data_IF_632437808749
#
_entry.id   IF_632437808749
#
_cell.length_a   1.000
_cell.length_b   1.000
_cell.length_c   1.000
_cell.angle_alpha   90.00
_cell.angle_beta   90.00
_cell.angle_gamma   90.00
#
_symmetry.space_group_name_H-M   'P 1'
#
loop_
_entity.id
_entity.type
_entity.pdbx_description
1 polymer ?
#
# COMPACT_ATOMS: atom_id res chain seq x y z
N UNK A 1 37.40 -35.32 23.43
CA UNK A 1 35.83 -34.71 23.10
C UNK A 1 35.87 -33.60 22.36
N UNK A 2 35.49 -34.00 21.40
CA UNK A 2 36.00 -33.13 19.95
C UNK A 2 34.39 -32.25 20.22
N UNK A 3 34.70 -30.79 20.54
CA UNK A 3 33.47 -29.63 20.27
C UNK A 3 33.95 -29.33 18.46
N UNK A 4 32.43 -29.78 18.39
CA UNK A 4 32.03 -29.71 16.94
C UNK A 4 31.75 -28.23 16.62
N UNK A 5 32.68 -27.62 15.95
CA UNK A 5 32.63 -25.53 15.07
C UNK A 5 31.30 -25.97 14.22
N UNK A 6 29.74 -25.16 14.75
CA UNK A 6 28.77 -25.25 14.12
C UNK A 6 29.30 -23.49 13.63
N UNK A 7 29.72 -23.78 11.88
CA UNK A 7 30.14 -22.71 10.97
C UNK A 7 28.64 -21.98 10.65
N UNK A 8 28.11 -21.12 11.28
CA UNK A 8 27.21 -19.93 11.43
C UNK A 8 27.37 -19.80 10.11
N UNK A 9 26.35 -19.94 9.35
CA UNK A 9 26.64 -19.41 7.48
C UNK A 9 26.01 -18.06 7.94
N UNK A 10 27.04 -16.98 8.26
CA UNK A 10 26.02 -15.29 8.06
C UNK A 10 25.99 -15.32 6.73
N UNK A 11 24.71 -15.54 6.10
CA UNK A 11 24.47 -14.52 4.55
C UNK A 11 24.81 -13.42 5.27
N UNK A 12 25.58 -12.35 4.41
CA UNK A 12 26.10 -11.06 4.85
C UNK A 12 25.07 -10.75 3.39
N UNK A 13 23.83 -9.94 4.52
CA UNK A 13 23.07 -8.98 3.95
C UNK A 13 23.79 -7.85 3.28
N UNK A 14 24.27 -8.24 2.08
CA UNK A 14 25.62 -6.70 1.31
C UNK A 14 24.08 -5.92 0.42
N UNK A 15 23.43 -5.04 0.92
CA UNK A 15 22.90 -4.35 0.33
C UNK A 15 22.07 -3.53 1.15
N UNK A 16 22.40 -2.21 1.33
CA UNK A 16 21.79 -1.00 1.75
C UNK A 16 22.83 0.37 2.33
N UNK A 17 23.82 0.14 2.44
CA UNK A 17 24.75 1.08 2.59
C UNK A 17 25.63 1.51 1.88
N UNK A 18 25.34 2.34 0.66
CA UNK A 18 25.82 3.57 0.28
C UNK A 18 26.41 4.68 0.72
N UNK A 19 27.33 5.28 1.00
CA UNK A 19 27.79 6.88 1.48
C UNK A 19 27.38 7.15 2.82
N UNK A 20 26.63 5.94 3.72
CA UNK A 20 26.06 6.55 5.10
C UNK A 20 25.30 7.20 5.26
N UNK A 21 24.05 6.63 4.25
CA UNK A 21 22.67 7.52 4.54
C UNK A 21 21.63 6.17 3.94
N UNK A 22 20.44 5.94 4.52
CA UNK A 22 19.26 5.40 4.23
C UNK A 22 19.14 5.52 2.76
N UNK A 23 18.96 4.13 2.43
CA UNK A 23 18.22 3.91 0.62
C UNK A 23 16.36 4.13 0.98
N UNK A 24 16.34 4.77 0.16
CA UNK A 24 14.62 4.74 -0.15
C UNK A 24 14.21 3.21 -0.76
N UNK A 25 13.48 2.72 0.08
CA UNK A 25 12.90 1.00 -0.18
C UNK A 25 11.29 1.53 -1.16
N UNK A 26 12.41 2.14 -2.37
CA UNK A 26 10.78 2.61 -3.34
C UNK A 26 10.34 1.06 -4.34
N UNK A 27 9.23 1.37 -4.78
CA UNK A 27 8.88 0.16 -5.22
C UNK A 27 7.63 0.60 -6.38
N UNK A 28 6.58 -0.38 -6.21
CA UNK A 28 5.87 0.07 -8.08
C UNK A 28 4.88 -1.04 -7.73
N UNK A 29 3.55 -0.42 -8.07
CA UNK A 29 2.24 -1.24 -8.56
C UNK A 29 3.00 -2.30 -9.49
N UNK A 30 2.47 -3.41 -9.76
CA UNK A 30 3.05 -4.37 -10.66
C UNK A 30 2.45 -4.56 -11.85
N UNK A 31 1.06 -3.46 -12.13
CA UNK A 31 0.40 -3.43 -13.14
C UNK A 31 0.51 -2.27 -13.81
N UNK A 32 1.44 -0.92 -13.04
CA UNK A 32 1.24 -0.17 -13.33
C UNK A 32 3.30 -0.40 -14.55
N UNK A 33 3.32 -1.88 -14.40
CA UNK A 33 4.94 -2.40 -15.57
C UNK A 33 4.20 -2.72 -16.32
N UNK A 34 4.89 -3.10 -17.74
CA UNK A 34 4.32 -3.22 -19.05
C UNK A 34 4.72 -4.57 -18.82
N UNK A 35 2.82 -5.49 -19.14
CA UNK A 35 2.73 -6.42 -18.99
C UNK A 35 3.47 -7.86 -19.19
N UNK A 36 3.45 -8.50 -18.38
CA UNK A 36 4.22 -9.57 -18.57
C UNK A 36 3.83 -11.17 -17.63
N UNK A 37 4.27 -12.30 -18.32
CA UNK A 37 3.66 -13.07 -17.14
C UNK A 37 4.59 -13.14 -15.75
N UNK A 38 4.39 -13.71 -14.31
CA UNK A 38 4.78 -13.59 -13.36
C UNK A 38 6.12 -13.84 -13.19
N UNK A 39 6.80 -14.87 -13.83
CA UNK A 39 7.90 -15.22 -14.23
C UNK A 39 9.20 -14.38 -14.64
N UNK A 40 8.52 -13.20 -15.70
CA UNK A 40 9.17 -12.10 -16.31
C UNK A 40 8.48 -10.44 -15.82
N UNK A 41 7.60 -10.66 -15.25
CA UNK A 41 6.86 -9.35 -14.23
C UNK A 41 7.98 -8.97 -13.03
N UNK A 42 7.95 -9.84 -12.02
CA UNK A 42 8.70 -9.62 -10.92
C UNK A 42 10.37 -9.51 -11.45
N UNK A 43 11.27 -10.02 -12.35
CA UNK A 43 12.28 -10.09 -12.74
C UNK A 43 12.52 -8.51 -13.48
N UNK A 44 11.30 -8.17 -14.44
CA UNK A 44 11.48 -6.78 -14.41
C UNK A 44 11.41 -5.58 -13.99
N UNK A 45 10.53 -6.03 -12.97
CA UNK A 45 10.65 -5.10 -11.34
C UNK A 45 12.06 -4.88 -11.06
N UNK A 46 12.41 -5.87 -10.98
CA UNK A 46 14.04 -5.86 -10.34
C UNK A 46 14.88 -5.21 -11.13
N UNK A 47 14.84 -5.09 -12.47
CA UNK A 47 15.70 -4.96 -13.41
C UNK A 47 15.81 -3.36 -13.59
N UNK A 48 14.43 -2.82 -13.55
CA UNK A 48 14.06 -1.52 -13.58
C UNK A 48 14.68 -0.60 -12.19
N UNK A 49 15.30 -1.27 -11.08
CA UNK A 49 15.62 -0.99 -9.71
C UNK A 49 14.67 -0.95 -9.01
N UNK A 50 13.33 -1.22 -8.97
CA UNK A 50 12.39 -1.45 -7.90
C UNK A 50 12.51 -2.79 -6.47
N UNK A 51 12.72 -2.13 -5.45
CA UNK A 51 13.18 -3.11 -4.44
C UNK A 51 11.87 -3.87 -3.50
N UNK A 52 10.64 -3.17 -3.97
CA UNK A 52 9.34 -3.69 -3.44
C UNK A 52 8.03 -3.39 -4.80
N UNK A 53 7.22 -4.13 -4.36
CA UNK A 53 5.79 -4.07 -5.28
C UNK A 53 4.54 -3.98 -4.54
N UNK A 54 3.59 -3.01 -5.31
CA UNK A 54 2.15 -3.38 -4.75
C UNK A 54 1.89 -4.22 -5.88
N UNK A 55 1.08 -5.71 -5.31
CA UNK A 55 0.34 -6.46 -6.07
C UNK A 55 -1.23 -6.92 -6.01
N UNK A 56 -1.47 -6.38 -7.35
CA UNK A 56 -3.10 -6.63 -7.17
C UNK A 56 -3.38 -7.87 -8.28
N UNK A 57 -3.60 -9.15 -7.46
CA UNK A 57 -3.64 -10.11 -8.09
C UNK A 57 -4.94 -10.41 -9.40
N UNK A 58 -5.75 -9.90 -9.60
CA UNK A 58 -6.56 -9.62 -10.64
C UNK A 58 -5.88 -8.44 -11.88
N UNK A 59 -5.35 -7.66 -11.40
CA UNK A 59 -4.44 -6.75 -12.39
C UNK A 59 -3.69 -6.83 -12.60
N UNK A 60 -2.90 -7.38 -12.11
CA UNK A 60 -1.26 -8.25 -12.44
C UNK A 60 -1.58 -9.17 -13.21
N UNK A 61 -1.70 -10.37 -13.09
CA UNK A 61 -1.98 -11.88 -13.57
C UNK A 61 -3.44 -11.41 -14.39
N UNK A 62 -2.82 -12.02 -15.54
CA UNK A 62 -3.45 -12.29 -17.23
C UNK A 62 -3.16 -13.60 -17.73
N UNK A 63 -2.64 -14.49 -17.15
CA UNK A 63 -1.87 -15.59 -18.04
C UNK A 63 -3.12 -16.70 -16.95
N UNK A 64 -4.17 -16.26 -16.00
CA UNK A 64 -5.08 -17.35 -15.94
C UNK A 64 -6.03 -16.34 -14.60
N UNK A 65 -7.22 -16.34 -14.70
CA UNK A 65 -8.19 -15.46 -14.43
C UNK A 65 -8.43 -15.67 -12.25
N UNK A 66 -7.65 -14.73 -11.94
CA UNK A 66 -7.39 -14.86 -10.52
C UNK A 66 -8.68 -14.12 -9.40
N UNK A 67 -9.04 -15.51 -8.42
CA UNK A 67 -10.03 -15.42 -8.03
C UNK A 67 -9.80 -16.33 -6.61
N UNK A 68 -10.60 -16.32 -5.13
CA UNK A 68 -10.62 -16.79 -4.23
C UNK A 68 -9.88 -18.15 -4.70
N UNK A 69 -10.55 -19.08 -5.40
CA UNK A 69 -10.53 -20.14 -5.71
C UNK A 69 -8.80 -20.50 -6.54
N UNK A 70 -8.02 -19.56 -7.34
CA UNK A 70 -6.74 -19.43 -7.41
C UNK A 70 -5.69 -19.06 -6.20
N UNK A 71 -6.40 -18.63 -5.23
CA UNK A 71 -5.10 -18.00 -3.97
C UNK A 71 -4.46 -19.41 -3.49
N UNK A 72 -4.04 -20.45 -3.47
CA UNK A 72 -3.93 -21.51 -3.19
C UNK A 72 -2.85 -21.61 -2.42
N UNK A 73 -1.76 -21.76 -1.41
CA UNK A 73 -0.52 -22.10 -1.09
C UNK A 73 0.51 -22.19 -1.95
N UNK A 74 0.32 -23.00 -2.92
CA UNK A 74 1.58 -23.46 -4.12
C UNK A 74 1.37 -22.07 -5.15
N UNK A 75 0.23 -21.29 -5.47
CA UNK A 75 0.39 -19.97 -6.02
C UNK A 75 0.94 -18.87 -5.07
N UNK A 76 1.01 -18.89 -3.99
CA UNK A 76 1.73 -18.15 -2.94
C UNK A 76 3.45 -18.23 -2.48
N UNK A 77 3.75 -19.43 -2.69
CA UNK A 77 5.10 -20.11 -2.69
C UNK A 77 5.52 -19.83 -3.92
N UNK A 78 4.84 -19.75 -5.38
CA UNK A 78 5.61 -19.89 -6.30
C UNK A 78 6.11 -17.93 -6.28
N UNK A 79 4.95 -17.12 -6.49
CA UNK A 79 5.63 -15.52 -6.26
C UNK A 79 6.46 -15.40 -5.12
N UNK A 80 6.34 -16.15 -3.97
CA UNK A 80 7.36 -15.71 -3.00
C UNK A 80 8.80 -16.43 -3.71
N UNK A 81 8.99 -17.50 -4.15
CA UNK A 81 9.89 -17.92 -4.86
C UNK A 81 11.05 -16.63 -5.54
N UNK A 82 9.85 -16.61 -6.67
CA UNK A 82 10.37 -15.77 -7.83
C UNK A 82 11.22 -14.32 -6.85
N UNK A 83 10.08 -13.58 -5.83
CA UNK A 83 10.45 -12.51 -5.33
C UNK A 83 11.70 -12.67 -4.52
N UNK A 84 11.39 -13.67 -3.70
CA UNK A 84 13.35 -14.08 -3.37
C UNK A 84 14.16 -14.15 -4.28
N UNK A 85 14.44 -14.76 -5.19
CA UNK A 85 15.40 -14.70 -6.25
C UNK A 85 15.63 -13.37 -6.94
N UNK A 86 14.60 -12.30 -7.29
CA UNK A 86 14.68 -11.24 -8.06
C UNK A 86 15.31 -10.36 -6.73
N UNK A 87 15.05 -10.54 -5.54
CA UNK A 87 15.00 -9.42 -4.36
C UNK A 87 14.27 -8.14 -4.64
N UNK A 88 13.08 -8.99 -4.81
CA UNK A 88 11.83 -7.93 -4.52
C UNK A 88 10.70 -7.90 -3.65
N UNK A 89 10.25 -6.84 -2.41
CA UNK A 89 9.48 -7.58 -1.57
C UNK A 89 7.97 -7.29 -1.96
N UNK A 90 7.30 -7.57 -1.32
CA UNK A 90 5.66 -7.50 -1.80
C UNK A 90 5.51 -6.67 -0.81
N UNK A 91 5.28 -5.28 -0.88
CA UNK A 91 4.89 -4.27 0.17
C UNK A 91 3.41 -4.54 0.54
N UNK A 92 2.53 -4.28 -0.62
CA UNK A 92 1.32 -4.47 -0.69
C UNK A 92 0.49 -5.79 -1.31
N UNK A 93 -0.44 -6.66 -0.46
CA UNK A 93 -0.93 -7.31 -1.37
C UNK A 93 -2.69 -6.38 -1.12
N UNK A 94 -3.26 -6.05 -2.41
CA UNK A 94 -4.14 -4.83 -2.72
C UNK A 94 -5.43 -5.92 -2.79
N UNK A 95 -6.44 -5.43 -1.71
CA UNK A 95 -7.41 -6.23 -1.96
C UNK A 95 -8.81 -5.02 -1.91
N UNK A 96 -9.00 -4.20 -2.78
CA UNK A 96 -9.42 -2.90 -2.97
C UNK A 96 -11.04 -3.02 -3.15
N UNK A 97 -11.77 -4.06 -2.28
CA UNK A 97 -13.45 -3.83 -2.00
C UNK A 97 -13.97 -2.96 -1.26
N UNK A 98 -15.36 -2.85 -1.70
CA UNK A 98 -16.30 -1.62 -0.92
C UNK A 98 -16.89 -2.69 0.46
N UNK A 99 -16.23 -2.70 1.53
CA UNK A 99 -16.49 -3.03 2.97
C UNK A 99 -18.08 -2.39 3.57
N UNK A 100 -18.41 -1.40 2.96
CA UNK A 100 -19.71 -0.63 3.30
C UNK A 100 -20.94 -0.83 1.93
N UNK A 101 -20.27 -1.89 1.40
CA UNK A 101 -21.14 -2.00 0.46
C UNK A 101 -22.74 -2.59 0.90
N UNK A 102 -24.20 -2.20 0.51
CA UNK A 102 -25.19 -1.98 1.20
C UNK A 102 -25.90 -3.51 1.10
N UNK A 103 -25.78 -4.27 0.00
CA UNK A 103 -26.34 -5.28 -0.36
C UNK A 103 -25.78 -6.74 0.60
N UNK A 104 -26.25 -7.27 1.31
CA UNK A 104 -25.42 -8.55 2.04
C UNK A 104 -24.92 -9.42 1.74
N UNK A 105 -25.86 -9.64 0.12
CA UNK A 105 -24.71 -10.86 -0.60
C UNK A 105 -23.61 -10.31 -1.12
N UNK A 106 -23.74 -9.39 -1.72
CA UNK A 106 -22.06 -8.85 -2.32
C UNK A 106 -21.39 -8.66 -0.72
N UNK A 107 -21.67 -7.79 0.26
CA UNK A 107 -20.65 -7.97 1.16
C UNK A 107 -20.23 -9.07 2.15
N UNK A 108 -21.29 -10.05 1.91
CA UNK A 108 -20.68 -11.47 2.66
C UNK A 108 -19.55 -11.82 1.34
N UNK A 109 -19.36 -11.79 0.27
CA UNK A 109 -18.55 -12.13 -0.70
C UNK A 109 -17.47 -11.58 -0.53
N UNK A 110 -17.42 -9.91 -0.37
CA UNK A 110 -16.16 -8.99 0.09
C UNK A 110 -15.62 -9.56 1.02
N UNK A 111 -16.16 -10.10 2.25
CA UNK A 111 -15.49 -10.53 3.75
C UNK A 111 -14.91 -11.69 3.57
N UNK A 112 -15.68 -12.40 2.79
CA UNK A 112 -14.28 -14.23 2.14
C UNK A 112 -13.24 -13.44 1.11
N UNK A 113 -13.21 -12.91 0.07
CA UNK A 113 -12.30 -11.98 -0.22
C UNK A 113 -11.26 -11.90 0.13
N UNK A 114 -11.42 -10.93 1.50
CA UNK A 114 -10.34 -10.22 2.07
C UNK A 114 -10.10 -11.46 3.26
N UNK A 115 -10.73 -12.54 3.70
CA UNK A 115 -10.29 -13.49 4.50
C UNK A 115 -9.19 -14.25 3.52
N UNK A 116 -9.54 -14.44 2.31
CA UNK A 116 -8.92 -15.59 1.49
C UNK A 116 -7.66 -14.46 1.16
N UNK A 117 -7.01 -12.91 0.61
CA UNK A 117 -6.27 -12.25 1.04
C UNK A 117 -5.16 -12.63 2.22
N UNK A 118 -5.82 -12.23 3.28
CA UNK A 118 -5.25 -12.32 4.22
C UNK A 118 -4.89 -14.01 4.68
N UNK A 119 -5.20 -15.09 4.71
CA UNK A 119 -4.31 -15.89 4.14
C UNK A 119 -2.90 -16.50 3.19
N UNK A 120 -3.27 -15.62 2.09
CA UNK A 120 -2.58 -15.83 0.91
C UNK A 120 -1.60 -14.66 1.35
N UNK A 121 -1.47 -13.69 1.87
CA UNK A 121 -0.57 -12.89 2.70
C UNK A 121 0.56 -13.44 3.10
N UNK A 122 -0.40 -13.94 4.03
CA UNK A 122 0.47 -14.98 5.20
C UNK A 122 1.34 -15.88 4.44
N UNK A 123 0.99 -16.75 4.10
CA UNK A 123 2.03 -17.81 3.26
C UNK A 123 2.49 -17.14 1.98
N UNK A 124 2.51 -15.94 0.95
CA UNK A 124 3.25 -15.67 0.14
C UNK A 124 4.34 -14.80 1.41
N UNK A 125 4.14 -14.36 2.35
CA UNK A 125 5.32 -13.02 3.44
C UNK A 125 5.04 -11.89 3.07
N UNK A 126 4.07 -11.64 2.78
CA UNK A 126 3.80 -10.28 2.36
C UNK A 126 3.05 -10.13 3.78
N UNK A 127 3.31 -9.18 4.57
CA UNK A 127 2.87 -8.40 5.40
C UNK A 127 1.72 -7.71 5.90
N UNK A 128 1.27 -7.02 4.86
CA UNK A 128 0.34 -5.95 4.59
C UNK A 128 -1.10 -6.11 3.57
N UNK A 129 -2.13 -6.36 3.42
CA UNK A 129 -3.14 -6.63 2.78
C UNK A 129 -3.53 -5.18 2.74
N UNK A 130 -3.68 -4.09 1.94
CA UNK A 130 -4.35 -3.05 1.19
C UNK A 130 -5.51 -2.83 1.14
N UNK A 131 -6.12 -1.89 1.57
CA UNK A 131 -7.97 -1.23 1.39
C UNK A 131 -7.86 0.18 1.33
N UNK A 132 -9.05 0.60 -0.01
CA UNK A 132 -9.35 1.86 1.14
C UNK A 132 -10.72 1.74 1.64
N UNK A 133 -11.42 2.32 1.69
CA UNK A 133 -12.34 2.86 2.84
C UNK A 133 -13.72 2.75 2.58
N UNK A 134 -14.11 2.69 1.40
CA UNK A 134 -15.58 2.34 1.02
C UNK A 134 -16.09 3.21 0.66
N UNK A 135 -17.28 2.74 0.44
CA UNK A 135 -18.61 4.03 0.29
C UNK A 135 -19.88 3.28 0.43
N UNK A 136 -21.09 3.96 1.00
CA UNK A 136 -21.98 3.50 1.40
C UNK A 136 -23.35 3.01 0.11
N UNK A 137 -22.50 3.29 -1.33
CA UNK A 137 -23.92 2.90 -2.21
C UNK A 137 -22.59 1.72 -2.72
N UNK A 138 -23.56 0.64 -3.99
CA UNK A 138 -22.78 -0.73 -4.43
C UNK A 138 -22.09 0.14 -5.42
N UNK A 139 -22.26 1.41 -6.03
CA UNK A 139 -21.36 1.69 -7.16
C UNK A 139 -19.80 1.91 -6.96
N UNK A 140 -19.50 2.25 -5.51
CA UNK A 140 -18.21 2.40 -4.86
C UNK A 140 -17.99 3.74 -4.92
N UNK A 141 -18.82 4.59 -4.97
CA UNK A 141 -19.04 6.19 -5.80
C UNK A 141 -18.91 7.26 -4.54
N UNK A 142 -18.20 8.29 -4.90
CA UNK A 142 -18.33 9.25 -3.83
C UNK A 142 -19.77 10.33 -3.67
N UNK A 143 -20.62 10.09 -2.63
CA UNK A 143 -21.92 10.97 -2.14
C UNK A 143 -21.03 11.65 -0.71
N UNK A 144 -21.78 12.67 -1.13
CA UNK A 144 -22.52 13.28 0.80
C UNK A 144 -22.39 12.80 1.67
N UNK A 145 -23.12 11.30 1.87
CA UNK A 145 -23.11 10.43 2.90
C UNK A 145 -22.32 9.46 3.24
N UNK A 146 -21.23 9.36 2.15
CA UNK A 146 -19.97 8.66 2.97
C UNK A 146 -19.15 9.62 4.14
N UNK A 147 -19.17 10.93 4.01
CA UNK A 147 -18.74 11.28 5.64
C UNK A 147 -19.68 11.61 6.41
N UNK A 148 -20.74 10.98 6.72
CA UNK A 148 -21.08 10.67 7.72
C UNK A 148 -20.80 10.07 9.19
N UNK A 149 -21.20 10.31 10.06
CA UNK A 149 -20.27 9.39 11.12
C UNK A 149 -21.15 8.16 11.13
N UNK A 150 -22.33 7.70 10.61
CA UNK A 150 -22.61 6.50 10.66
C UNK A 150 -22.74 5.97 9.35
N UNK A 151 -21.55 6.18 8.28
CA UNK A 151 -21.03 5.53 7.16
C UNK A 151 -19.28 5.12 7.73
N UNK A 152 -18.99 6.01 9.15
CA UNK A 152 -17.72 5.77 9.66
C UNK A 152 -18.00 4.76 10.01
N UNK A 153 -18.96 4.31 10.99
CA UNK A 153 -19.48 3.68 12.24
C UNK A 153 -19.86 2.11 11.63
N UNK A 154 -20.39 2.06 10.50
CA UNK A 154 -20.64 1.14 9.39
C UNK A 154 -18.95 0.35 9.07
N UNK A 155 -18.13 1.56 8.82
CA UNK A 155 -17.17 0.68 8.14
C UNK A 155 -16.35 0.78 9.22
N UNK A 156 -16.08 0.63 10.15
CA UNK A 156 -15.68 -0.12 11.47
C UNK A 156 -15.87 -1.26 12.07
N UNK A 157 -17.36 -1.04 12.19
CA UNK A 157 -18.29 -2.54 12.54
C UNK A 157 -17.86 -3.92 11.49
N UNK A 158 -17.73 -3.70 9.91
CA UNK A 158 -17.30 -4.30 8.95
C UNK A 158 -15.87 -4.48 8.81
N UNK A 159 -15.32 -3.61 9.26
CA UNK A 159 -13.87 -3.74 9.50
C UNK A 159 -12.88 -4.51 10.24
N UNK A 160 -13.68 -4.42 11.97
CA UNK A 160 -13.57 -5.12 12.72
C UNK A 160 -12.99 -6.73 12.96
N UNK A 161 -14.23 -7.63 12.36
CA UNK A 161 -14.22 -8.99 12.07
C UNK A 161 -12.97 -9.01 11.13
N UNK A 162 -12.72 -7.95 10.23
CA UNK A 162 -11.29 -8.52 9.19
C UNK A 162 -10.17 -8.21 9.90
N UNK A 163 -9.82 -7.35 10.85
CA UNK A 163 -8.86 -7.41 11.58
C UNK A 163 -8.79 -8.26 12.54
N UNK A 164 -9.51 -8.50 13.36
CA UNK A 164 -9.77 -10.19 14.35
C UNK A 164 -9.15 -10.97 13.40
N UNK A 165 -9.25 -11.27 11.93
CA UNK A 165 -9.17 -12.41 11.77
C UNK A 165 -7.78 -12.39 11.16
N UNK A 166 -7.04 -11.34 10.91
CA UNK A 166 -6.06 -10.79 10.35
C UNK A 166 -4.89 -11.24 11.42
N UNK A 167 -5.31 -10.91 12.82
CA UNK A 167 -4.65 -10.97 13.72
C UNK A 167 -4.21 -12.58 14.02
N UNK A 168 -5.42 -13.94 13.05
CA UNK A 168 -5.09 -14.66 13.72
C UNK A 168 -3.43 -15.51 12.54
N UNK A 169 -3.26 -14.79 11.36
CA UNK A 169 -2.50 -14.61 10.45
C UNK A 169 -1.25 -14.28 11.02
N UNK A 170 -1.07 -13.26 12.06
CA UNK A 170 0.12 -12.13 11.82
C UNK A 170 0.14 -10.84 10.78
N UNK A 171 -0.95 -10.75 9.94
CA UNK A 171 -1.16 -9.69 8.93
C UNK A 171 -1.48 -8.81 9.42
N UNK A 172 -0.98 -7.84 9.06
CA UNK A 172 -1.60 -6.31 8.83
C UNK A 172 -2.56 -5.99 7.80
N UNK A 173 -3.64 -5.52 7.88
CA UNK A 173 -5.03 -4.83 7.24
C UNK A 173 -4.70 -3.57 7.24
N UNK A 174 -4.26 -2.68 6.28
CA UNK A 174 -3.97 -1.33 6.21
C UNK A 174 -4.65 -0.54 5.63
N UNK A 175 -5.21 0.64 5.55
CA UNK A 175 -6.43 1.38 5.54
C UNK A 175 -5.89 2.85 4.68
N UNK A 176 -6.21 2.35 3.47
CA UNK A 176 -6.25 3.92 2.81
C UNK A 176 -7.21 5.14 2.50
N UNK A 177 -6.50 6.10 3.78
CA UNK A 177 -7.92 7.37 3.76
C UNK A 177 -7.89 8.24 2.39
N UNK A 178 -9.13 8.22 1.90
CA UNK A 178 -9.35 8.79 0.63
C UNK A 178 -10.21 9.90 0.57
N UNK A 179 -10.14 10.96 0.42
CA UNK A 179 -11.41 12.22 0.37
C UNK A 179 -12.80 11.77 -0.01
N UNK A 180 -12.44 10.97 -1.47
CA UNK A 180 -13.70 10.87 -1.80
C UNK A 180 -14.92 9.69 -0.56
N UNK A 181 -14.26 8.88 0.40
CA UNK A 181 -14.45 7.79 0.84
C UNK A 181 -14.71 7.29 2.14
N UNK A 182 -15.45 6.98 3.07
CA UNK A 182 -15.43 6.87 4.32
C UNK A 182 -14.80 7.72 5.13
N UNK A 183 -13.42 7.13 5.15
CA UNK A 183 -12.33 8.15 5.94
C UNK A 183 -11.62 8.54 5.37
N UNK A 184 -12.09 9.77 4.93
CA UNK A 184 -11.81 10.87 4.33
C UNK A 184 -10.70 12.19 4.86
N UNK A 185 -10.11 11.88 5.91
CA UNK A 185 -9.00 12.94 6.62
C UNK A 185 -8.56 11.98 7.60
N UNK A 186 -7.37 12.42 8.35
CA UNK A 186 -6.29 11.69 9.26
C UNK A 186 -7.35 12.09 10.53
N UNK A 187 -7.88 12.67 10.84
CA UNK A 187 -8.71 12.34 12.23
C UNK A 187 -9.68 11.18 12.15
N UNK A 188 -10.26 11.04 11.02
CA UNK A 188 -11.17 9.98 10.77
C UNK A 188 -10.18 8.81 11.03
N UNK A 189 -9.11 8.69 10.11
CA UNK A 189 -8.32 7.27 10.08
C UNK A 189 -7.77 6.88 11.60
N UNK A 190 -7.82 8.20 12.57
CA UNK A 190 -7.18 8.25 13.79
C UNK A 190 -8.20 7.35 14.32
N UNK A 191 -9.61 7.93 14.75
CA UNK A 191 -10.73 7.63 15.30
C UNK A 191 -11.08 5.88 14.67
N UNK A 192 -10.98 5.45 13.35
CA UNK A 192 -10.97 4.07 13.33
C UNK A 192 -9.97 3.34 13.34
N UNK A 193 -8.37 3.46 13.84
CA UNK A 193 -7.61 3.14 14.51
C UNK A 193 -7.88 3.20 16.06
N UNK A 194 -8.02 3.97 17.10
CA UNK A 194 -8.74 3.67 17.78
C UNK A 194 -10.16 3.22 18.15
N UNK A 195 -10.61 3.59 17.69
CA UNK A 195 -11.74 2.37 17.76
C UNK A 195 -11.94 0.75 17.75
N UNK A 196 -11.11 0.63 16.67
CA UNK A 196 -10.67 -1.11 16.58
C UNK A 196 -9.33 -1.43 17.71
N UNK A 197 -8.64 -0.46 17.88
CA UNK A 197 -7.13 -0.87 18.95
C UNK A 197 -6.45 -2.33 18.86
N UNK A 198 -5.91 -2.45 17.23
CA UNK A 198 -4.86 -3.80 17.10
C UNK A 198 -4.13 -3.12 16.19
N UNK A 199 -2.76 -4.17 16.75
CA UNK A 199 -1.60 -3.45 16.07
C UNK A 199 -1.93 -3.97 14.76
N UNK A 200 -2.50 -5.26 14.41
CA UNK A 200 -2.85 -5.30 13.11
C UNK A 200 -3.62 -4.50 12.20
N UNK A 201 -4.00 -3.56 13.01
CA UNK A 201 -4.46 -2.40 11.62
C UNK A 201 -4.03 -1.19 11.48
N UNK A 202 -3.28 -0.75 10.84
CA UNK A 202 -2.43 0.37 10.30
C UNK A 202 -3.06 1.11 8.64
N UNK A 203 -2.39 2.04 8.53
CA UNK A 203 -2.37 2.60 7.43
C UNK A 203 -1.24 2.61 5.85
N UNK A 204 -2.20 2.98 4.98
CA UNK A 204 -1.30 3.05 3.85
C UNK A 204 -1.47 4.92 3.45
N UNK A 205 -0.46 5.67 3.67
CA UNK A 205 -0.32 6.72 3.64
C UNK A 205 -0.21 7.40 2.26
N UNK A 206 -2.09 7.33 1.59
CA UNK A 206 -1.06 8.50 -0.14
C UNK A 206 -1.68 10.14 0.73
N UNK A 207 -0.92 11.29 0.38
CA UNK A 207 -0.95 12.55 0.94
C UNK A 207 -1.98 13.18 -0.05
N UNK A 208 -2.00 12.30 -1.74
CA UNK A 208 -2.60 13.10 -2.69
C UNK A 208 -4.09 12.17 -2.45
N UNK A 209 -4.62 11.14 -2.19
CA UNK A 209 -5.79 10.81 -1.83
C UNK A 209 -6.41 11.58 -0.67
N UNK A 210 -5.99 12.33 0.50
CA UNK A 210 -6.73 13.39 1.03
C UNK A 210 -7.06 14.54 0.53
N UNK A 211 -6.32 14.96 -0.65
CA UNK A 211 -6.62 16.10 -1.25
C UNK A 211 -7.79 16.52 -2.43
N UNK A 212 -8.58 17.25 -2.68
CA UNK A 212 -9.36 17.49 -3.54
C UNK A 212 -9.13 19.23 -3.94
N UNK A 213 -9.53 19.51 -4.50
CA UNK A 213 -9.30 21.33 -5.46
C UNK A 213 -9.41 22.41 -4.28
N UNK A 214 -10.19 22.10 -3.08
CA UNK A 214 -11.07 22.92 -1.87
C UNK A 214 -9.58 22.98 -1.05
N UNK A 215 -8.84 22.15 -1.13
CA UNK A 215 -7.74 21.96 0.43
C UNK A 215 -6.30 21.57 -0.41
N UNK A 216 -6.07 21.84 -1.29
CA UNK A 216 -4.48 21.77 -2.06
C UNK A 216 -3.46 22.51 -1.19
N UNK A 217 -3.93 23.87 -0.91
CA UNK A 217 -3.55 24.59 -0.43
C UNK A 217 -3.13 24.34 0.99
N UNK A 218 -3.92 23.46 1.40
CA UNK A 218 -3.35 22.42 3.08
C UNK A 218 -2.95 21.31 2.80
N UNK A 219 -2.12 21.02 1.94
CA UNK A 219 -1.47 19.89 1.66
C UNK A 219 -0.45 19.54 2.81
N UNK A 220 0.59 20.41 3.06
CA UNK A 220 1.77 20.71 4.28
C UNK A 220 0.96 20.53 5.43
N UNK A 221 0.27 20.80 5.74
CA UNK A 221 -0.70 21.07 7.16
C UNK A 221 -1.09 19.38 7.26
N UNK A 222 -1.97 18.63 6.03
CA UNK A 222 -2.64 17.36 6.25
C UNK A 222 -0.87 16.78 6.01
N UNK A 223 -0.10 16.65 5.58
CA UNK A 223 1.32 15.69 5.46
C UNK A 223 1.65 15.87 7.26
N UNK A 224 2.20 17.14 7.53
CA UNK A 224 2.19 17.10 9.05
C UNK A 224 1.62 16.36 10.06
N UNK A 225 0.04 17.16 10.28
CA UNK A 225 -0.96 15.70 10.70
C UNK A 225 -0.97 14.47 10.40
N UNK A 226 -0.50 13.76 9.50
CA UNK A 226 -0.62 12.72 9.48
C UNK A 226 0.61 12.13 9.99
N UNK A 227 1.62 12.35 10.26
CA UNK A 227 2.96 12.11 10.88
C UNK A 227 2.69 12.83 12.06
N UNK A 228 1.73 13.32 12.50
CA UNK A 228 1.63 13.81 14.01
C UNK A 228 0.64 12.74 14.56
N UNK A 229 -0.44 12.44 14.03
CA UNK A 229 -1.00 11.57 14.35
C UNK A 229 -1.49 9.87 13.87
N UNK A 230 -0.20 9.57 12.73
CA UNK A 230 -0.82 8.22 12.62
C UNK A 230 0.88 7.90 12.42
N UNK A 231 1.69 8.41 12.84
CA UNK A 231 3.36 8.00 12.61
C UNK A 231 3.05 6.48 12.88
N UNK A 232 2.88 5.88 13.85
CA UNK A 232 2.93 4.79 14.62
C UNK A 232 2.40 3.77 13.32
N UNK A 233 1.31 4.21 12.72
CA UNK A 233 0.61 3.19 11.88
C UNK A 233 0.56 3.57 10.92
N UNK A 234 1.63 3.96 10.13
CA UNK A 234 2.22 4.05 9.01
C UNK A 234 2.51 2.97 8.52
N UNK A 235 2.42 2.10 7.53
CA UNK A 235 2.79 0.84 7.22
C UNK A 235 3.71 0.99 5.89
N UNK A 236 2.71 1.43 5.13
CA UNK A 236 2.87 1.54 3.55
C UNK A 236 3.11 3.50 3.41
N UNK A 237 3.94 4.04 2.48
CA UNK A 237 3.43 5.48 1.84
C UNK A 237 2.97 5.07 0.23
N UNK A 238 1.87 5.03 -0.46
CA UNK A 238 1.97 5.21 -1.31
C UNK A 238 2.47 7.07 -2.15
N UNK A 239 3.32 7.19 -3.73
CA UNK A 239 3.75 8.00 -4.09
C UNK A 239 3.30 8.36 -5.60
N UNK A 240 2.29 9.53 -5.43
CA UNK A 240 1.64 9.62 -6.89
C UNK A 240 1.79 11.17 -6.58
N UNK A 241 1.35 11.45 -7.74
CA UNK A 241 1.28 13.70 -7.74
C UNK A 241 -0.04 13.78 -8.44
N UNK A 242 -0.52 15.08 -8.32
CA UNK A 242 -1.55 15.77 -8.96
C UNK A 242 -1.70 16.79 -9.37
N UNK A 243 -2.49 17.08 -10.60
CA UNK A 243 -2.40 18.06 -11.64
C UNK A 243 -4.10 18.46 -11.17
N UNK A 244 -4.11 20.22 -11.28
CA UNK A 244 -5.87 20.41 -11.07
C UNK A 244 -6.09 20.45 -12.80
N UNK A 245 -7.36 19.81 -12.64
CA UNK A 245 -7.93 19.89 -14.12
C UNK A 245 -9.36 20.28 -13.85
N UNK A 246 -9.80 21.47 -14.17
CA UNK A 246 -11.19 22.21 -13.71
C UNK A 246 -11.36 21.80 -12.42
N UNK A 247 -12.39 21.39 -12.14
CA UNK A 247 -12.61 21.19 -10.38
C UNK A 247 -12.38 19.85 -9.85
N UNK A 248 -11.29 19.02 -10.56
CA UNK A 248 -10.72 17.97 -9.69
C UNK A 248 -9.68 17.81 -9.75
N UNK A 249 -8.91 16.84 -8.42
CA UNK A 249 -7.52 16.70 -8.80
C UNK A 249 -7.51 15.23 -10.06
N UNK A 250 -6.24 15.00 -10.51
CA UNK A 250 -6.14 14.48 -11.68
C UNK A 250 -4.72 13.68 -11.12
N UNK A 251 -5.11 12.67 -10.27
CA UNK A 251 -3.50 11.56 -9.94
C UNK A 251 -2.71 11.14 -11.46
N UNK A 252 -1.51 11.57 -11.39
CA UNK A 252 -0.07 11.21 -11.93
C UNK A 252 1.29 10.53 -11.77
N UNK A 253 1.90 10.46 -12.56
CA UNK A 253 3.29 9.84 -11.47
C UNK A 253 3.96 10.96 -10.82
N UNK A 254 4.46 10.48 -9.78
CA UNK A 254 5.19 10.93 -8.55
C UNK A 254 6.49 12.56 -9.26
N UNK A 255 6.69 13.20 -8.22
CA UNK A 255 7.12 14.54 -9.25
C UNK A 255 7.11 14.84 -10.16
N UNK A 256 6.15 15.09 -10.95
CA UNK A 256 5.08 15.76 -12.22
C UNK A 256 3.91 16.29 -11.85
N UNK A 257 3.68 16.99 -10.53
CA UNK A 257 3.01 17.89 -10.37
C UNK A 257 3.05 18.54 -9.04
N UNK A 258 1.85 18.99 -8.17
CA UNK A 258 1.96 20.02 -7.57
C UNK A 258 2.10 19.60 -6.19
N UNK A 259 2.61 17.79 -5.39
CA UNK A 259 2.65 18.00 -4.29
C UNK A 259 4.29 17.83 -3.64
N UNK A 260 4.10 18.70 -2.65
CA UNK A 260 5.27 19.08 -1.82
C UNK A 260 6.56 18.05 -1.45
N UNK A 261 7.21 16.82 -2.28
CA UNK A 261 7.59 16.28 -1.93
C UNK A 261 8.91 16.21 -1.24
N UNK A 262 9.42 17.60 -0.98
CA UNK A 262 10.59 17.80 -0.23
C UNK A 262 10.21 17.83 1.20
N UNK A 263 9.38 18.14 1.60
CA UNK A 263 8.20 18.02 2.83
C UNK A 263 8.26 16.19 3.07
N UNK A 264 7.52 15.73 2.45
CA UNK A 264 7.07 14.29 2.53
C UNK A 264 8.18 13.35 3.03
N UNK A 265 9.21 13.35 2.05
CA UNK A 265 10.72 12.54 1.80
C UNK A 265 11.31 12.88 3.33
N UNK A 266 11.52 14.29 3.50
CA UNK A 266 11.84 14.60 4.37
C UNK A 266 11.55 14.27 5.72
N UNK A 267 9.89 14.08 5.95
CA UNK A 267 9.41 13.25 7.11
C UNK A 267 10.15 11.30 7.18
N UNK A 268 9.67 10.79 6.09
CA UNK A 268 9.82 9.49 5.63
C UNK A 268 11.60 9.17 6.23
N UNK A 269 11.88 10.30 5.92
CA UNK A 269 13.79 10.17 6.40
C UNK A 269 14.08 10.32 7.68
N UNK A 270 13.57 10.96 8.18
CA UNK A 270 13.83 11.41 9.55
C UNK A 270 12.84 10.16 10.62
N UNK A 271 11.63 9.92 9.97
CA UNK A 271 10.82 9.07 11.29
C UNK A 271 10.59 7.30 10.41
N UNK A 272 10.46 7.33 9.39
CA UNK A 272 10.38 5.67 8.77
C UNK A 272 11.30 5.61 7.72
N UNK A 273 12.63 5.91 8.16
CA UNK A 273 13.59 5.63 6.91
C UNK A 273 12.96 4.60 6.14
N UNK A 274 13.07 3.02 6.56
CA UNK A 274 12.75 1.71 5.64
C UNK A 274 11.33 1.58 5.79
N UNK A 275 10.25 2.15 5.46
CA UNK A 275 8.98 2.13 4.91
C UNK A 275 8.95 2.35 4.17
N UNK A 276 7.85 0.53 2.80
CA UNK A 276 8.04 0.99 1.85
C UNK A 276 7.39 2.45 1.10
N UNK A 277 7.87 2.68 -0.35
CA UNK A 277 7.44 3.68 -0.63
C UNK A 277 7.12 3.36 -2.37
N UNK A 278 5.52 2.89 -2.31
CA UNK A 278 5.28 2.60 -3.46
C UNK A 278 4.93 3.72 -4.62
N UNK A 279 5.32 3.58 -5.71
CA UNK A 279 5.09 4.26 -7.12
C UNK A 279 3.54 3.81 -7.94
N UNK A 280 2.78 5.17 -7.99
CA UNK A 280 1.33 5.02 -8.38
C UNK A 280 1.16 5.53 -9.69
N UNK A 281 0.41 5.55 -10.50
CA UNK A 281 -0.51 6.19 -11.30
C UNK A 281 1.28 6.32 -12.57
N UNK A 282 2.23 5.27 -12.55
CA UNK A 282 3.04 5.55 -13.41
C UNK A 282 2.74 4.64 -14.71
N UNK A 283 3.26 4.79 -16.26
CA UNK A 283 3.28 4.55 -17.27
C UNK A 283 4.78 3.37 -17.44
N UNK A 284 4.74 2.26 -18.23
CA UNK A 284 6.25 1.67 -18.43
C UNK A 284 7.06 2.39 -18.89
N UNK A 285 6.95 3.67 -19.54
CA UNK A 285 7.31 4.64 -20.59
C UNK A 285 8.28 5.59 -19.43
N UNK A 286 7.23 5.93 -18.05
CA UNK A 286 7.99 7.19 -17.52
C UNK A 286 8.72 6.38 -15.98
N UNK A 287 8.35 5.13 -15.59
CA UNK A 287 8.38 4.47 -14.29
C UNK A 287 9.84 4.38 -13.94
N UNK A 288 10.98 4.08 -14.30
CA UNK A 288 12.63 4.20 -13.85
C UNK A 288 12.85 5.89 -14.02
N UNK A 289 12.43 6.90 -14.56
CA UNK A 289 12.35 8.70 -14.63
C UNK A 289 11.81 8.31 -13.34
N UNK A 290 10.90 8.62 -12.68
CA UNK A 290 9.89 8.77 -11.67
C UNK A 290 10.93 8.10 -10.33
N UNK A 291 11.17 6.70 -10.47
CA UNK A 291 11.98 6.31 -9.46
C UNK A 291 13.26 6.82 -9.06
N UNK A 292 13.83 7.24 -10.58
CA UNK A 292 15.42 8.35 -10.50
C UNK A 292 15.32 9.19 -9.61
N UNK A 293 14.01 10.21 -9.90
CA UNK A 293 13.60 11.60 -9.48
C UNK A 293 13.33 11.34 -7.76
N UNK A 294 12.57 10.30 -7.24
CA UNK A 294 12.35 10.36 -5.74
C UNK A 294 13.44 9.85 -5.05
N UNK A 295 14.40 9.32 -5.95
CA UNK A 295 15.62 8.33 -4.86
C UNK A 295 16.80 9.44 -5.08
N UNK A 296 16.61 10.53 -6.11
CA UNK A 296 17.57 11.50 -5.95
C UNK A 296 17.12 12.91 -5.06
N UNK A 297 15.70 12.98 -5.48
CA UNK A 297 15.32 13.66 -3.87
C UNK A 297 15.79 13.40 -2.54
N UNK A 298 15.16 12.21 -2.29
CA UNK A 298 15.70 11.88 -1.55
C UNK A 298 16.81 11.98 -0.06
N UNK A 299 17.55 11.57 -1.55
CA UNK A 299 19.17 11.87 -1.17
C UNK A 299 19.52 13.41 -0.75
N UNK A 300 18.59 14.32 -1.16
CA UNK A 300 18.78 15.84 -1.09
C UNK A 300 18.33 16.74 0.40
N UNK A 301 17.15 16.02 0.55
CA UNK A 301 16.20 15.98 1.86
C UNK A 301 17.26 15.66 3.21
#
# INVERSE_FOLDING_TARGET
MNVHNVQICSVAYTGVYRNGGYIMRIGIRAHDVAYAPLDELIPNIHKQGFHCMHIALTKSIKEFKPGVETMTPGLAMYIKELCAENKVDVAVLGCYLNLCNPNPEKHKEIVEKYKAHIRFASILGCGVVGTETGAVNEEYKYEPANHSDEALQCFIDNLRPIVKYAEQFGVIVAIEPVWKHIVNTVERARKVLDAIDSPNLQIIFDPVNLLYVGNIDKQDEIINQAFDLLLKDIAVVHCKDYVVEGDELKSIAAGTGGLNYPLLLKKIKEYKPYVHCTLENTVPENAVATREFMEKLYSEV
#
